data_IF_370860732665
#
_entry.id   IF_370860732665
#
_cell.length_a   1.000
_cell.length_b   1.000
_cell.length_c   1.000
_cell.angle_alpha   90.00
_cell.angle_beta   90.00
_cell.angle_gamma   90.00
#
_symmetry.space_group_name_H-M   'P 1'
#
loop_
_entity.id
_entity.type
_entity.pdbx_description
1 polymer ?
#
# COMPACT_ATOMS: atom_id res chain seq x y z
N UNK A 1 22.62 -57.02 -5.78
CA UNK A 1 22.07 -57.12 -7.09
C UNK A 1 20.82 -56.18 -7.38
N UNK A 2 21.25 -54.60 -8.30
CA UNK A 2 22.27 -54.61 -9.16
C UNK A 2 21.84 -55.13 -10.82
N UNK A 3 22.23 -54.32 -11.69
CA UNK A 3 22.51 -53.05 -11.98
C UNK A 3 22.04 -52.69 -13.29
N UNK A 4 21.76 -51.63 -14.22
CA UNK A 4 21.76 -50.08 -13.55
C UNK A 4 20.61 -49.44 -14.95
N UNK A 5 21.20 -47.86 -14.69
CA UNK A 5 20.78 -46.46 -15.36
C UNK A 5 20.20 -47.21 -16.96
N UNK A 6 18.78 -45.87 -17.04
CA UNK A 6 19.51 -45.29 -18.54
C UNK A 6 18.92 -43.71 -18.71
N UNK A 7 19.21 -42.76 -18.66
CA UNK A 7 19.15 -41.18 -18.70
C UNK A 7 18.87 -40.35 -19.87
N UNK A 8 17.86 -39.59 -19.88
CA UNK A 8 18.05 -38.51 -20.88
C UNK A 8 16.96 -37.35 -19.86
N UNK A 9 16.56 -36.08 -20.40
CA UNK A 9 17.75 -35.60 -21.10
C UNK A 9 16.58 -35.41 -22.51
N UNK A 10 16.24 -33.64 -22.30
CA UNK A 10 16.44 -32.41 -21.57
C UNK A 10 15.91 -31.16 -22.29
N UNK A 11 15.77 -30.35 -21.03
CA UNK A 11 15.25 -29.27 -21.60
C UNK A 11 14.30 -28.92 -22.29
N UNK A 12 13.46 -27.32 -22.08
CA UNK A 12 12.28 -26.82 -22.67
C UNK A 12 10.95 -26.90 -21.85
N UNK A 13 10.44 -25.65 -21.27
CA UNK A 13 10.59 -24.72 -21.92
C UNK A 13 9.95 -23.52 -21.96
N UNK A 14 9.16 -23.49 -20.67
CA UNK A 14 7.23 -23.17 -20.52
C UNK A 14 7.67 -22.13 -19.20
N UNK A 15 8.35 -20.46 -19.90
CA UNK A 15 8.10 -19.31 -18.56
C UNK A 15 6.79 -18.80 -19.37
N UNK A 16 5.54 -19.64 -18.74
CA UNK A 16 4.50 -19.25 -18.44
C UNK A 16 4.83 -17.61 -17.74
N UNK A 17 4.53 -16.82 -18.54
CA UNK A 17 4.72 -15.26 -18.24
C UNK A 17 3.33 -14.82 -17.74
N UNK A 18 2.95 -15.57 -16.25
CA UNK A 18 1.76 -15.36 -15.25
C UNK A 18 1.94 -13.80 -15.68
N UNK A 19 0.34 -13.51 -16.13
CA UNK A 19 -0.11 -11.89 -16.04
C UNK A 19 0.17 -11.89 -14.42
N UNK A 20 0.87 -11.53 -13.83
CA UNK A 20 0.48 -11.38 -11.94
C UNK A 20 -1.16 -10.63 -12.00
N UNK A 21 -1.38 -11.22 -11.65
CA UNK A 21 -3.07 -10.82 -11.76
C UNK A 21 -3.67 -10.10 -10.67
N UNK A 22 -2.80 -8.63 -10.70
CA UNK A 22 -2.73 -7.79 -9.64
C UNK A 22 -3.89 -7.50 -8.56
N UNK A 23 -3.79 -7.71 -7.40
CA UNK A 23 -4.51 -7.78 -6.51
C UNK A 23 -6.01 -6.38 -7.00
N UNK A 24 -7.23 -7.11 -6.53
CA UNK A 24 -8.16 -5.97 -6.54
C UNK A 24 -8.14 -5.03 -5.87
N UNK A 25 -7.42 -3.85 -6.32
CA UNK A 25 -7.56 -2.69 -5.18
C UNK A 25 -8.93 -3.08 -3.97
N UNK A 26 -8.66 -2.90 -2.69
CA UNK A 26 -9.15 -2.98 -1.89
C UNK A 26 -10.60 -1.96 -1.99
N UNK A 27 -11.88 -2.85 -1.40
CA UNK A 27 -13.10 -1.83 -1.53
C UNK A 27 -12.76 -0.29 -0.31
N UNK A 28 -11.83 -0.20 0.70
CA UNK A 28 -11.44 0.95 1.23
C UNK A 28 -11.05 1.69 0.50
N UNK A 29 -9.71 1.55 -0.19
CA UNK A 29 -8.96 2.20 -1.42
C UNK A 29 -10.28 2.97 -2.41
N UNK A 30 -10.81 1.50 -2.89
CA UNK A 30 -11.90 2.19 -3.82
C UNK A 30 -12.81 3.22 -3.38
N UNK A 31 -13.58 3.40 -2.68
CA UNK A 31 -14.86 4.15 -1.51
C UNK A 31 -14.04 5.05 -1.02
N UNK A 32 -12.31 5.54 -0.63
CA UNK A 32 -11.95 6.68 -0.36
C UNK A 32 -12.06 7.74 -1.44
N UNK A 33 -11.34 6.91 -2.86
CA UNK A 33 -11.41 7.16 -4.05
C UNK A 33 -12.18 7.88 -5.07
N UNK A 34 -13.45 7.43 -4.49
CA UNK A 34 -14.80 7.84 -5.23
C UNK A 34 -14.86 9.23 -5.11
N UNK A 35 -15.38 10.12 -6.32
CA UNK A 35 -15.40 11.27 -6.33
C UNK A 35 -16.51 11.57 -5.64
N UNK A 36 -16.95 10.83 -5.46
CA UNK A 36 -18.85 11.15 -4.36
C UNK A 36 -18.36 11.30 -3.05
N UNK A 37 -17.19 10.84 -2.57
CA UNK A 37 -16.85 11.27 -1.23
C UNK A 37 -15.68 12.58 -1.15
N UNK A 38 -16.17 13.72 -0.02
CA UNK A 38 -15.43 15.37 -0.27
C UNK A 38 -14.34 14.16 0.33
N UNK A 39 -12.91 15.04 -0.46
CA UNK A 39 -11.84 14.98 -0.06
C UNK A 39 -11.26 14.33 1.49
N UNK A 40 -11.85 15.96 2.33
CA UNK A 40 -11.52 15.62 3.83
C UNK A 40 -12.31 14.29 4.41
N UNK A 41 -13.26 14.34 4.16
CA UNK A 41 -13.75 12.98 4.47
C UNK A 41 -12.99 11.44 3.97
N UNK A 42 -12.58 11.20 2.63
CA UNK A 42 -11.92 10.09 1.91
C UNK A 42 -10.48 10.16 2.48
N UNK A 43 -9.96 11.55 2.98
CA UNK A 43 -8.69 11.35 3.79
C UNK A 43 -8.59 10.50 5.10
N UNK A 44 -10.17 11.41 6.25
CA UNK A 44 -9.99 10.63 7.38
C UNK A 44 -10.56 9.12 7.41
N UNK A 45 -11.16 8.76 6.35
CA UNK A 45 -12.06 7.25 6.43
C UNK A 45 -10.81 6.48 5.68
N UNK A 46 -9.96 6.98 4.76
CA UNK A 46 -8.47 6.29 4.62
C UNK A 46 -7.73 6.04 5.69
N UNK A 47 -6.90 6.74 6.74
CA UNK A 47 -6.37 6.30 7.82
C UNK A 47 -6.95 5.95 9.12
N UNK A 48 -8.03 5.88 9.12
CA UNK A 48 -9.40 5.56 10.52
C UNK A 48 -8.37 4.54 11.17
N UNK A 49 -8.15 3.33 10.18
CA UNK A 49 -8.04 2.11 10.96
C UNK A 49 -6.62 2.56 11.77
N UNK A 50 -5.13 2.99 11.21
CA UNK A 50 -4.07 3.37 11.83
C UNK A 50 -4.47 4.50 13.09
N UNK A 51 -5.38 5.99 12.74
CA UNK A 51 -5.56 6.56 13.47
C UNK A 51 -6.14 5.80 15.00
N UNK A 52 -7.26 5.09 14.45
CA UNK A 52 -7.95 4.46 15.58
C UNK A 52 -6.74 3.58 17.11
N UNK A 53 -5.61 3.33 16.52
CA UNK A 53 -4.60 2.18 17.14
C UNK A 53 -3.47 3.22 17.80
N UNK A 54 -2.85 4.37 16.61
CA UNK A 54 -2.19 5.35 17.29
C UNK A 54 -3.44 6.33 18.58
N UNK A 55 -4.57 5.93 18.28
CA UNK A 55 -5.12 6.68 19.71
C UNK A 55 -5.23 6.02 20.67
N UNK A 56 -5.52 4.62 20.60
CA UNK A 56 -5.43 3.44 21.41
C UNK A 56 -4.00 3.65 22.25
N UNK A 57 -2.82 4.30 21.77
CA UNK A 57 -1.84 4.41 22.24
C UNK A 57 -0.73 2.48 21.69
N UNK A 58 -1.51 1.99 20.74
CA UNK A 58 -0.75 1.40 20.11
C UNK A 58 -0.10 1.28 18.71
N UNK A 59 1.27 1.65 19.00
CA UNK A 59 2.09 2.35 17.78
C UNK A 59 2.13 1.53 17.10
N UNK A 60 2.08 -0.39 17.16
CA UNK A 60 2.59 -1.29 16.38
C UNK A 60 1.68 -1.50 15.06
N UNK A 61 0.59 -2.05 16.11
CA UNK A 61 -0.82 -1.90 14.76
C UNK A 61 -1.19 -0.74 14.30
N UNK A 62 -0.57 0.83 14.68
CA UNK A 62 -0.74 1.72 13.83
C UNK A 62 0.10 1.83 12.66
N UNK A 63 1.45 1.69 13.30
CA UNK A 63 2.89 1.34 11.59
C UNK A 63 2.37 0.25 10.97
N UNK A 64 1.69 -0.88 11.72
CA UNK A 64 0.94 -2.32 10.76
C UNK A 64 -0.12 -1.48 9.60
N UNK A 65 -0.98 -0.86 10.48
CA UNK A 65 -2.20 -0.72 9.87
C UNK A 65 -1.72 0.56 8.62
N UNK A 66 -1.29 1.46 8.59
CA UNK A 66 -0.63 2.30 8.22
C UNK A 66 0.56 1.80 7.04
N UNK A 67 0.59 1.16 7.25
CA UNK A 67 1.29 0.16 6.13
C UNK A 67 1.05 -0.55 5.13
N UNK A 68 0.00 -1.20 5.65
CA UNK A 68 -1.40 -1.58 4.83
C UNK A 68 -2.10 -1.09 3.40
N UNK A 69 -2.40 0.87 4.43
CA UNK A 69 -2.73 1.55 3.62
C UNK A 69 -1.98 1.77 2.89
N UNK A 70 -1.07 2.14 2.61
CA UNK A 70 -0.17 2.57 1.91
C UNK A 70 0.50 1.79 0.64
N UNK A 71 0.45 0.49 0.76
CA UNK A 71 0.81 -0.41 0.02
C UNK A 71 -0.75 -0.79 -0.81
N UNK A 72 -1.54 -0.62 -0.41
CA UNK A 72 -2.72 -0.71 -1.25
C UNK A 72 -3.06 0.50 -2.19
N UNK A 73 -2.81 2.00 -1.35
CA UNK A 73 -3.23 2.87 -2.27
C UNK A 73 -1.61 3.13 -3.51
N UNK A 74 -0.92 2.88 -3.17
CA UNK A 74 0.77 2.69 -4.38
C UNK A 74 -0.10 1.55 -5.39
N UNK A 75 -0.52 0.44 -4.68
CA UNK A 75 -0.79 -0.91 -5.85
C UNK A 75 -2.54 0.00 -6.98
N UNK A 76 -3.11 0.53 -6.04
CA UNK A 76 -4.34 1.22 -6.84
C UNK A 76 -4.04 2.60 -7.91
N UNK A 77 -2.63 3.45 -7.28
CA UNK A 77 -2.33 4.06 -8.28
C UNK A 77 -1.73 3.65 -9.08
N UNK A 78 -0.79 2.63 -9.00
CA UNK A 78 -0.43 2.40 -10.14
C UNK A 78 -1.03 1.33 -11.21
N UNK A 79 -2.24 1.00 -10.99
CA UNK A 79 -3.63 0.56 -11.98
C UNK A 79 -4.42 1.60 -12.40
N UNK A 80 -4.53 2.76 -12.19
CA UNK A 80 -5.19 4.64 -12.36
C UNK A 80 -4.60 4.76 -13.46
N UNK A 81 -5.12 5.56 -14.45
CA UNK A 81 -4.66 6.18 -15.06
C UNK A 81 -4.48 7.73 -14.92
N UNK A 82 -2.97 7.85 -15.79
CA UNK A 82 -2.58 8.93 -15.43
C UNK A 82 -3.34 10.38 -14.98
N UNK A 83 -4.95 10.57 -15.40
CA UNK A 83 -5.47 11.81 -15.87
C UNK A 83 -6.50 11.49 -14.41
N UNK A 84 -6.66 10.40 -13.76
CA UNK A 84 -7.34 9.63 -12.56
C UNK A 84 -6.18 10.19 -11.25
N UNK A 85 -5.03 10.25 -11.62
CA UNK A 85 -4.33 10.46 -10.04
C UNK A 85 -4.28 11.47 -9.38
N UNK A 86 -5.35 12.33 -9.85
CA UNK A 86 -5.71 14.00 -9.44
C UNK A 86 -6.52 13.68 -8.13
N UNK A 87 -7.28 12.87 -8.27
CA UNK A 87 -7.97 12.41 -6.87
C UNK A 87 -6.89 11.36 -5.88
N UNK A 88 -6.22 11.06 -6.29
CA UNK A 88 -5.11 10.49 -5.42
C UNK A 88 -4.46 10.99 -4.76
N UNK A 89 -3.74 12.11 -5.25
CA UNK A 89 -2.85 13.37 -5.30
C UNK A 89 -3.91 14.47 -3.80
N UNK A 90 -5.04 14.76 -4.59
CA UNK A 90 -5.99 15.31 -3.51
C UNK A 90 -6.04 14.81 -2.02
N UNK A 91 -6.53 13.42 -2.12
CA UNK A 91 -6.65 12.78 -0.99
C UNK A 91 -5.34 12.51 0.41
N UNK A 92 -4.09 12.43 -0.54
CA UNK A 92 -2.83 12.36 -0.09
C UNK A 92 -2.02 13.55 0.70
N UNK A 93 -2.69 14.99 -0.03
CA UNK A 93 -2.71 15.97 0.85
C UNK A 93 -3.57 16.39 1.36
N UNK A 94 -4.70 15.85 1.46
CA UNK A 94 -6.03 16.21 2.72
C UNK A 94 -5.63 14.96 4.00
N UNK A 95 -4.44 14.03 3.91
CA UNK A 95 -3.79 13.16 4.52
C UNK A 95 -3.00 13.77 5.10
N UNK A 96 -2.18 14.88 4.30
CA UNK A 96 -1.21 15.56 5.21
C UNK A 96 -1.30 16.69 6.29
N UNK A 97 -2.86 17.36 5.72
CA UNK A 97 -3.41 18.26 6.58
C UNK A 97 -4.09 17.73 8.01
N UNK A 98 -4.00 16.67 8.05
CA UNK A 98 -5.00 15.98 9.57
C UNK A 98 -4.34 16.44 10.81
N UNK A 99 -5.00 17.01 11.56
CA UNK A 99 -4.76 17.55 12.73
C UNK A 99 -4.67 16.46 13.89
N UNK A 100 -5.29 15.63 13.53
CA UNK A 100 -5.21 14.76 14.68
C UNK A 100 -4.99 12.93 14.39
N UNK A 101 -4.53 12.43 15.07
CA UNK A 101 -3.48 12.41 16.20
C UNK A 101 -2.57 13.64 15.71
N UNK A 102 -2.29 14.46 16.73
CA UNK A 102 -1.07 15.43 16.35
C UNK A 102 0.21 15.22 16.01
N UNK A 103 0.61 13.98 17.23
CA UNK A 103 2.12 13.27 17.37
C UNK A 103 1.53 11.85 17.12
N UNK A 104 2.37 11.59 16.35
CA UNK A 104 2.02 9.53 16.59
C UNK A 104 3.80 8.97 16.53
N UNK A 105 4.17 7.92 16.82
CA UNK A 105 5.72 7.32 16.66
C UNK A 105 5.22 6.23 15.66
N UNK A 106 6.47 6.74 15.00
CA UNK A 106 6.77 5.60 13.91
C UNK A 106 8.23 5.31 14.03
N UNK A 107 8.28 3.85 13.62
CA UNK A 107 9.77 3.13 14.45
C UNK A 107 10.37 3.71 15.52
N UNK A 108 9.93 3.99 16.61
CA UNK A 108 10.56 4.70 17.86
C UNK A 108 10.95 6.32 17.84
N UNK A 109 9.64 6.72 16.67
CA UNK A 109 10.06 8.23 16.53
C UNK A 109 8.86 8.61 16.15
N UNK A 110 8.52 10.04 16.86
CA UNK A 110 7.47 10.97 16.48
C UNK A 110 7.50 11.67 15.20
N UNK A 111 6.45 11.16 14.58
CA UNK A 111 5.71 11.69 13.42
C UNK A 111 4.69 12.30 13.16
N UNK A 112 4.53 12.98 12.18
CA UNK A 112 3.07 13.77 12.10
C UNK A 112 2.71 13.36 10.83
N UNK A 113 1.75 14.02 10.25
CA UNK A 113 0.71 13.63 9.09
C UNK A 113 1.31 13.80 7.98
N UNK A 114 1.87 15.36 7.85
CA UNK A 114 2.34 16.33 7.61
C UNK A 114 4.00 15.84 6.19
N UNK A 115 4.15 14.30 7.13
CA UNK A 115 5.98 13.64 6.56
C UNK A 115 5.26 12.47 5.68
N UNK A 116 3.88 12.20 5.67
CA UNK A 116 3.19 11.42 5.11
C UNK A 116 3.99 9.70 5.54
N UNK A 117 4.43 9.35 6.77
CA UNK A 117 4.82 8.07 7.10
C UNK A 117 5.16 7.19 6.19
N UNK A 118 5.73 6.46 6.17
CA UNK A 118 5.81 4.85 5.89
C UNK A 118 5.38 4.86 4.28
N UNK A 119 4.55 5.89 3.93
CA UNK A 119 4.33 5.97 1.99
C UNK A 119 5.65 6.27 0.81
N UNK A 120 6.86 6.87 1.77
CA UNK A 120 8.48 6.82 0.60
C UNK A 120 9.01 5.02 1.04
N UNK A 121 9.40 4.62 2.35
CA UNK A 121 9.08 3.24 1.59
C UNK A 121 8.25 2.17 1.06
N UNK A 122 7.37 2.43 1.44
CA UNK A 122 6.17 1.27 0.57
C UNK A 122 5.98 1.74 -0.69
N UNK A 123 6.15 3.07 -1.69
CA UNK A 123 6.59 3.37 -2.95
C UNK A 123 7.63 2.56 -3.27
N UNK A 124 9.18 2.42 -2.35
CA UNK A 124 10.16 1.63 -3.16
C UNK A 124 10.30 0.35 -2.92
N UNK A 125 9.42 -0.34 -2.20
CA UNK A 125 9.45 -1.62 -1.86
C UNK A 125 8.40 -2.43 -3.06
N UNK A 126 7.42 -1.57 -3.60
CA UNK A 126 6.08 -1.67 -4.68
C UNK A 126 7.28 -1.43 -6.31
N UNK A 127 8.77 -0.96 -6.12
CA UNK A 127 9.03 -1.12 -7.56
C UNK A 127 10.63 -1.99 -6.69
N UNK A 128 10.75 -2.11 -5.90
CA UNK A 128 12.12 -3.25 -5.82
C UNK A 128 11.51 -4.66 -5.91
N UNK A 129 9.87 -4.61 -5.74
CA UNK A 129 9.63 -5.90 -5.72
C UNK A 129 9.23 -6.22 -7.53
N UNK A 130 9.17 -5.35 -8.05
CA UNK A 130 9.24 -5.49 -9.97
C UNK A 130 10.55 -5.71 -10.66
N UNK A 131 11.96 -6.18 -10.05
CA UNK A 131 13.14 -6.43 -10.70
C UNK A 131 13.71 -7.55 -10.75
#
# INVERSE_FOLDING_TARGET
>A
MSLSMRGRGGRGGGRGGGVRSLPRPSPTILRAMDDSMPISSAASFLVAPAESAFAAGDSEAGEAALWDIWNQVVEYASQTPAHELDRVIEVLKAVADLEEPATFEIWGKQATWKQLPLLGPAIRESWDDGI
#
